data_IF_704500899852
#
_entry.id   IF_704500899852
#
_cell.length_a   1.000
_cell.length_b   1.000
_cell.length_c   1.000
_cell.angle_alpha   90.00
_cell.angle_beta   90.00
_cell.angle_gamma   90.00
#
_symmetry.space_group_name_H-M   'P 1'
#
loop_
_entity.id
_entity.type
_entity.pdbx_description
1 polymer ?
#
# COMPACT_ATOMS: atom_id res chain seq x y z
N UNK A 1 -19.16 32.42 -13.48
CA UNK A 1 -18.95 30.88 -13.06
C UNK A 1 -19.50 30.49 -14.75
N UNK A 2 -18.67 29.82 -15.49
CA UNK A 2 -19.22 29.09 -16.35
C UNK A 2 -19.41 27.42 -16.00
N UNK A 3 -21.02 27.13 -15.94
CA UNK A 3 -20.80 25.36 -15.10
C UNK A 3 -20.21 24.80 -16.37
N UNK A 4 -18.99 24.08 -14.81
CA UNK A 4 -18.73 22.94 -15.62
C UNK A 4 -19.53 22.00 -16.39
N UNK A 5 -19.12 21.86 -17.40
CA UNK A 5 -19.95 20.55 -18.58
C UNK A 5 -19.29 19.34 -17.60
N UNK A 6 -20.56 18.79 -16.99
CA UNK A 6 -20.38 17.11 -16.49
C UNK A 6 -20.04 16.24 -17.48
N UNK A 7 -19.13 16.08 -18.28
CA UNK A 7 -18.93 14.92 -19.08
C UNK A 7 -19.74 13.49 -18.61
N UNK A 8 -21.01 13.55 -19.86
CA UNK A 8 -21.55 12.53 -19.10
C UNK A 8 -20.88 11.46 -19.87
N UNK A 9 -20.00 11.30 -20.92
CA UNK A 9 -18.87 10.00 -21.45
C UNK A 9 -17.91 9.85 -20.10
N UNK A 10 -17.82 8.38 -19.70
CA UNK A 10 -16.70 8.28 -18.78
C UNK A 10 -15.42 7.93 -19.83
N UNK A 11 -14.44 8.77 -19.07
CA UNK A 11 -13.01 8.78 -19.63
C UNK A 11 -12.44 7.10 -19.90
N UNK A 12 -11.91 7.20 -20.97
CA UNK A 12 -11.41 6.04 -21.26
C UNK A 12 -9.65 5.93 -20.83
N UNK A 13 -9.16 5.02 -19.90
CA UNK A 13 -7.69 4.70 -19.77
C UNK A 13 -7.08 5.16 -21.05
N UNK A 14 -5.57 5.76 -20.73
CA UNK A 14 -4.71 6.33 -21.59
C UNK A 14 -3.74 5.62 -21.45
N UNK A 15 -2.85 5.69 -20.13
CA UNK A 15 -1.58 5.09 -20.13
C UNK A 15 -1.73 3.35 -19.43
N UNK A 16 -0.78 2.97 -19.99
CA UNK A 16 -0.48 0.70 -19.51
C UNK A 16 0.11 1.18 -18.61
N UNK A 17 0.03 -0.28 -18.35
CA UNK A 17 1.24 -1.27 -17.45
C UNK A 17 2.86 -0.48 -18.51
N UNK A 18 4.16 -0.31 -17.28
CA UNK A 18 5.32 0.02 -18.14
C UNK A 18 5.71 -1.13 -19.22
N UNK A 19 5.37 -2.58 -18.97
CA UNK A 19 5.80 -3.11 -19.91
C UNK A 19 5.16 -3.55 -21.49
N UNK A 20 3.83 -2.57 -21.35
CA UNK A 20 3.40 -2.32 -22.78
C UNK A 20 3.77 -0.92 -23.20
N UNK A 21 4.81 -0.02 -22.67
CA UNK A 21 5.25 0.99 -23.39
C UNK A 21 6.81 1.19 -23.74
N UNK A 22 7.07 0.73 -25.17
CA UNK A 22 7.96 0.54 -25.75
C UNK A 22 8.87 1.30 -25.80
N UNK A 23 8.44 2.62 -26.68
CA UNK A 23 8.82 4.06 -26.45
C UNK A 23 7.82 4.85 -26.02
N UNK A 24 8.25 5.92 -25.59
CA UNK A 24 6.81 7.18 -25.59
C UNK A 24 6.70 7.68 -26.84
N UNK A 25 7.23 7.74 -27.68
CA UNK A 25 6.76 8.21 -28.89
C UNK A 25 6.02 7.35 -29.71
N UNK A 26 6.18 6.39 -29.80
CA UNK A 26 5.18 5.25 -30.79
C UNK A 26 4.25 4.94 -29.29
N UNK A 27 4.31 4.91 -28.00
CA UNK A 27 3.17 4.66 -27.51
C UNK A 27 2.48 5.86 -27.31
N UNK A 28 2.36 7.38 -27.24
CA UNK A 28 1.82 8.52 -27.67
C UNK A 28 0.96 8.41 -28.84
N UNK A 29 1.36 7.98 -30.18
CA UNK A 29 1.22 8.09 -31.02
C UNK A 29 -0.29 7.18 -31.16
N UNK A 30 0.22 5.90 -30.99
CA UNK A 30 -0.47 4.60 -30.62
C UNK A 30 -2.01 5.41 -29.97
N UNK A 31 -1.95 5.45 -28.90
CA UNK A 31 -2.90 6.10 -28.12
C UNK A 31 -3.52 7.11 -28.62
N UNK A 32 -3.07 8.58 -29.15
CA UNK A 32 -3.77 9.51 -30.32
C UNK A 32 -4.21 8.67 -30.98
N UNK A 33 -3.74 8.07 -31.93
CA UNK A 33 -4.57 7.40 -32.81
C UNK A 33 -6.01 7.01 -32.51
N UNK A 34 -5.51 6.14 -31.40
CA UNK A 34 -7.11 5.46 -31.08
C UNK A 34 -8.09 6.33 -30.47
N UNK A 35 -7.81 7.66 -29.61
CA UNK A 35 -8.45 8.80 -29.21
C UNK A 35 -8.75 9.89 -29.98
N UNK A 36 -9.49 9.80 -31.30
CA UNK A 36 -9.60 10.82 -32.59
C UNK A 36 -9.94 12.19 -31.57
N UNK A 37 -10.23 12.59 -31.17
CA UNK A 37 -11.11 13.32 -30.48
C UNK A 37 -9.63 14.32 -29.33
N UNK A 38 -8.39 13.22 -29.04
CA UNK A 38 -7.90 14.38 -28.30
C UNK A 38 -6.94 13.98 -29.20
N UNK A 39 -6.38 13.32 -30.10
CA UNK A 39 -5.32 13.68 -31.60
C UNK A 39 -5.77 14.54 -31.89
N UNK A 40 -6.73 15.38 -32.50
CA UNK A 40 -7.71 16.41 -32.76
C UNK A 40 -7.02 18.14 -32.02
N UNK A 41 -6.80 17.47 -30.73
CA UNK A 41 -6.57 19.07 -29.56
C UNK A 41 -4.96 19.18 -29.82
N UNK A 42 -4.55 20.48 -30.35
CA UNK A 42 -3.20 21.23 -30.04
C UNK A 42 -2.58 21.01 -28.26
N UNK A 43 -1.54 20.30 -27.96
CA UNK A 43 -0.79 20.22 -27.18
C UNK A 43 -0.96 18.77 -26.40
N UNK A 44 -2.03 18.40 -26.80
CA UNK A 44 -2.21 16.95 -26.05
C UNK A 44 -1.46 15.87 -26.68
N UNK A 45 -0.45 15.98 -27.89
CA UNK A 45 0.54 14.83 -27.62
C UNK A 45 1.73 15.11 -27.10
N UNK A 46 2.11 16.49 -27.05
CA UNK A 46 3.41 17.19 -26.30
C UNK A 46 2.87 16.72 -24.69
N UNK A 47 2.02 17.23 -23.90
CA UNK A 47 1.29 16.53 -22.62
C UNK A 47 2.00 15.51 -22.50
N UNK A 48 1.24 14.09 -23.12
CA UNK A 48 1.18 12.81 -23.06
C UNK A 48 2.75 12.59 -23.05
N UNK A 49 3.70 13.09 -24.06
CA UNK A 49 4.85 12.45 -24.61
C UNK A 49 5.76 13.00 -23.08
N UNK A 50 5.39 13.67 -22.61
CA UNK A 50 6.16 14.27 -21.56
C UNK A 50 5.84 13.29 -19.86
N UNK A 51 4.69 12.87 -20.39
CA UNK A 51 3.89 12.42 -19.04
C UNK A 51 4.26 11.27 -19.07
N UNK A 52 4.42 10.48 -20.48
CA UNK A 52 4.72 9.02 -20.73
C UNK A 52 6.14 8.74 -20.18
N UNK A 53 6.81 9.87 -20.46
CA UNK A 53 8.77 10.23 -20.43
C UNK A 53 8.65 10.30 -18.99
N UNK A 54 8.57 10.49 -18.45
CA UNK A 54 8.24 10.74 -16.61
C UNK A 54 8.53 9.69 -16.23
N UNK A 55 6.59 9.04 -16.91
CA UNK A 55 5.95 7.23 -15.64
C UNK A 55 7.50 6.36 -15.79
N UNK A 56 7.96 6.34 -17.32
CA UNK A 56 9.27 5.56 -17.66
C UNK A 56 10.67 5.58 -16.96
N UNK A 57 10.42 6.89 -16.37
CA UNK A 57 11.77 7.06 -15.42
C UNK A 57 11.73 6.32 -13.92
N UNK A 58 10.62 5.78 -13.84
CA UNK A 58 10.39 5.02 -12.31
C UNK A 58 10.27 3.58 -12.68
N UNK A 59 11.00 2.76 -13.86
CA UNK A 59 11.10 1.60 -13.91
C UNK A 59 12.16 0.22 -12.81
N UNK A 60 12.19 1.15 -11.99
CA UNK A 60 13.00 0.42 -11.12
C UNK A 60 11.75 0.26 -9.56
N UNK A 61 10.54 0.90 -10.15
CA UNK A 61 8.91 0.36 -9.05
C UNK A 61 7.76 0.39 -9.84
N UNK A 62 7.20 -0.95 -10.01
CA UNK A 62 6.09 -1.59 -10.35
C UNK A 62 4.74 -0.64 -9.59
N UNK A 63 5.68 -0.17 -8.37
CA UNK A 63 4.38 0.47 -7.31
C UNK A 63 4.59 1.97 -7.44
N UNK A 64 5.63 2.53 -7.43
CA UNK A 64 5.53 4.03 -7.49
C UNK A 64 4.60 4.39 -9.07
N UNK A 65 5.38 3.51 -10.21
CA UNK A 65 4.80 3.68 -11.64
C UNK A 65 3.00 4.07 -11.49
N UNK A 66 3.00 2.54 -10.87
CA UNK A 66 1.10 3.00 -10.69
C UNK A 66 0.72 3.97 -9.53
N UNK A 67 1.59 4.12 -8.87
CA UNK A 67 0.99 5.54 -8.05
C UNK A 67 0.51 6.82 -8.74
N UNK A 68 2.19 6.61 -9.38
CA UNK A 68 2.31 8.10 -10.19
C UNK A 68 1.44 8.02 -11.51
N UNK A 69 1.25 7.20 -12.05
CA UNK A 69 0.39 6.77 -13.58
C UNK A 69 -1.34 7.04 -12.83
N UNK A 70 -1.54 6.78 -11.96
CA UNK A 70 -2.80 7.30 -11.19
C UNK A 70 -3.01 8.37 -11.62
N UNK A 71 -2.51 9.34 -10.50
CA UNK A 71 -2.76 10.78 -10.30
C UNK A 71 -2.37 11.58 -11.47
N UNK A 72 -1.40 11.21 -12.22
CA UNK A 72 -0.76 12.02 -13.59
C UNK A 72 -2.00 11.78 -14.55
N UNK A 73 -2.31 10.51 -14.95
CA UNK A 73 -3.58 10.43 -16.00
C UNK A 73 -5.04 11.28 -15.95
N UNK A 74 -5.44 10.66 -14.64
CA UNK A 74 -6.36 11.74 -14.06
C UNK A 74 -6.17 13.13 -14.05
N UNK A 75 -4.92 13.83 -13.62
CA UNK A 75 -4.87 15.43 -14.43
C UNK A 75 -5.17 15.54 -15.64
N UNK A 76 -4.26 14.76 -16.44
CA UNK A 76 -4.30 15.16 -17.83
C UNK A 76 -5.98 14.67 -18.47
N UNK A 77 -6.44 13.90 -18.11
CA UNK A 77 -7.73 13.58 -18.46
C UNK A 77 -8.80 14.57 -17.70
N UNK A 78 -8.68 15.52 -17.01
CA UNK A 78 -9.35 16.23 -15.87
C UNK A 78 -9.06 17.59 -16.88
N UNK A 79 -7.79 17.87 -17.53
CA UNK A 79 -7.10 19.30 -18.39
C UNK A 79 -8.32 18.93 -19.37
N UNK A 80 -7.64 17.63 -19.96
CA UNK A 80 -8.95 17.61 -21.82
C UNK A 80 -10.11 17.86 -21.63
N UNK A 81 -10.93 17.09 -20.78
CA UNK A 81 -11.90 16.59 -20.63
C UNK A 81 -12.94 17.28 -20.10
N UNK A 82 -12.70 18.81 -19.22
CA UNK A 82 -13.46 19.58 -18.17
C UNK A 82 -12.88 20.54 -18.64
N UNK A 83 -11.40 21.06 -17.94
CA UNK A 83 -11.03 21.92 -17.84
C UNK A 83 -10.78 22.90 -19.46
N UNK A 84 -10.85 21.85 -20.39
CA UNK A 84 -10.38 22.07 -21.90
C UNK A 84 -8.54 23.46 -21.93
N UNK A 85 -7.90 23.00 -21.43
CA UNK A 85 -6.76 23.10 -21.12
C UNK A 85 -5.69 22.11 -21.54
N UNK A 86 -4.64 22.68 -22.07
CA UNK A 86 -3.13 21.61 -21.65
C UNK A 86 -2.36 21.90 -20.38
N UNK A 87 -1.54 20.89 -20.07
CA UNK A 87 -0.77 21.45 -18.68
C UNK A 87 0.15 22.66 -18.40
N UNK A 88 0.83 23.41 -19.56
CA UNK A 88 1.86 24.46 -19.28
C UNK A 88 0.67 25.15 -19.01
N UNK A 89 -0.34 25.66 -19.47
CA UNK A 89 -1.71 26.82 -19.08
C UNK A 89 -2.07 26.70 -17.74
N UNK A 90 -1.79 25.38 -16.65
CA UNK A 90 -2.37 25.43 -15.56
C UNK A 90 -1.91 26.29 -14.88
N UNK A 91 -2.61 27.25 -14.31
CA UNK A 91 -2.84 28.27 -13.12
C UNK A 91 -2.91 27.40 -11.66
N UNK A 92 -2.59 28.34 -10.63
CA UNK A 92 -3.26 27.88 -9.26
C UNK A 92 -4.37 27.97 -8.95
N UNK A 93 -5.60 28.07 -9.66
CA UNK A 93 -6.77 28.28 -9.42
C UNK A 93 -7.53 26.75 -9.91
N UNK A 94 -6.74 26.64 -11.32
CA UNK A 94 -7.08 25.41 -12.18
C UNK A 94 -6.78 24.08 -11.53
N UNK A 95 -6.09 24.25 -10.58
CA UNK A 95 -5.52 22.95 -9.52
C UNK A 95 -6.38 22.52 -8.11
N UNK A 96 -6.77 24.19 -7.86
CA UNK A 96 -7.88 24.61 -6.70
C UNK A 96 -9.40 23.89 -7.04
N UNK A 97 -9.70 24.14 -8.35
CA UNK A 97 -10.49 23.63 -9.52
C UNK A 97 -10.59 22.14 -9.23
N UNK A 98 -9.06 21.36 -9.86
CA UNK A 98 -9.27 20.11 -10.01
C UNK A 98 -9.41 19.48 -8.22
N UNK A 99 -8.51 19.98 -7.48
CA UNK A 99 -8.70 19.34 -6.06
C UNK A 99 -10.18 18.86 -5.60
N UNK A 100 -10.67 19.92 -6.08
CA UNK A 100 -11.94 20.20 -5.47
C UNK A 100 -13.09 19.07 -6.55
N UNK A 101 -13.20 19.02 -7.57
CA UNK A 101 -13.08 18.30 -8.98
C UNK A 101 -12.83 16.10 -8.11
N UNK A 102 -11.50 16.05 -7.44
CA UNK A 102 -11.02 15.13 -7.09
C UNK A 102 -11.96 14.71 -5.77
N UNK A 103 -12.57 15.65 -4.99
CA UNK A 103 -13.45 15.60 -4.20
C UNK A 103 -14.75 14.79 -4.22
N UNK A 104 -14.99 15.80 -5.14
CA UNK A 104 -16.83 15.46 -5.61
C UNK A 104 -17.04 14.96 -6.99
N UNK A 105 -15.77 13.56 -7.66
CA UNK A 105 -15.94 13.71 -8.75
C UNK A 105 -17.74 13.15 -9.34
N UNK A 106 -17.50 13.68 -10.45
CA UNK A 106 -19.19 12.82 -11.11
C UNK A 106 -18.98 11.46 -11.18
N UNK A 107 -20.43 11.15 -11.25
CA UNK A 107 -20.46 9.56 -11.60
C UNK A 107 -20.18 8.64 -12.68
N UNK A 108 -20.34 9.65 -13.57
CA UNK A 108 -19.50 9.08 -15.14
C UNK A 108 -17.61 9.16 -14.71
N UNK A 109 -17.07 9.22 -13.66
CA UNK A 109 -15.73 9.28 -13.43
C UNK A 109 -15.69 8.45 -12.16
N UNK A 110 -16.75 7.87 -11.79
CA UNK A 110 -16.88 6.95 -10.17
C UNK A 110 -17.35 5.59 -10.80
N UNK A 111 -16.64 4.26 -10.43
CA UNK A 111 -16.71 3.05 -10.60
C UNK A 111 -16.91 2.53 -9.18
N UNK A 112 -17.67 1.27 -9.08
CA UNK A 112 -17.93 0.34 -7.81
C UNK A 112 -16.78 -0.64 -7.19
N UNK A 113 -15.71 -0.93 -8.39
CA UNK A 113 -15.39 -1.79 -8.10
C UNK A 113 -13.32 -1.28 -8.88
N UNK A 114 -12.68 -1.69 -8.36
CA UNK A 114 -11.25 -1.53 -8.96
C UNK A 114 -10.82 -2.26 -9.82
N UNK A 115 -10.73 -2.11 -11.42
CA UNK A 115 -10.92 -3.07 -12.83
C UNK A 115 -9.29 -2.55 -12.94
N UNK A 116 -8.68 -3.94 -13.58
CA UNK A 116 -7.43 -3.34 -14.86
C UNK A 116 -7.89 -2.29 -15.44
N UNK A 117 -7.14 -1.58 -15.75
CA UNK A 117 -6.91 -0.74 -17.13
C UNK A 117 -7.31 -0.70 -18.46
N UNK A 118 -6.50 -2.09 -18.58
CA UNK A 118 -6.45 -3.06 -20.02
C UNK A 118 -6.82 -4.02 -19.95
N UNK A 119 -7.66 -4.86 -20.87
CA UNK A 119 -7.52 -6.11 -20.54
C UNK A 119 -7.15 -6.42 -22.37
N UNK A 120 -6.53 -7.91 -22.16
CA UNK A 120 -5.98 -8.57 -23.06
C UNK A 120 -7.65 -9.13 -23.86
N UNK A 121 -7.70 -9.17 -24.75
CA UNK A 121 -9.43 -10.03 -25.39
C UNK A 121 -8.95 -10.11 -26.67
N UNK A 122 -8.82 -11.33 -27.46
CA UNK A 122 -8.35 -11.92 -28.61
C UNK A 122 -7.07 -11.58 -29.08
N UNK A 123 -6.13 -11.84 -27.89
CA UNK A 123 -4.57 -11.29 -28.28
C UNK A 123 -4.56 -10.08 -28.10
N UNK A 124 -5.29 -9.30 -28.34
CA UNK A 124 -5.21 -7.26 -28.46
C UNK A 124 -5.26 -7.03 -26.79
N UNK A 125 -4.89 -5.81 -26.86
CA UNK A 125 -4.75 -5.46 -25.46
C UNK A 125 -5.44 -3.96 -25.85
N UNK A 126 -7.15 -4.10 -24.94
CA UNK A 126 -8.29 -3.36 -25.79
C UNK A 126 -8.35 -2.44 -24.00
N UNK A 127 -8.26 -1.48 -23.84
CA UNK A 127 -9.10 -0.74 -23.05
C UNK A 127 -10.31 -1.05 -22.16
N UNK A 128 -10.72 -1.48 -20.60
CA UNK A 128 -11.24 -1.96 -19.73
C UNK A 128 -12.37 -0.92 -20.04
N UNK A 129 -14.11 -1.21 -20.79
CA UNK A 129 -14.81 0.20 -20.13
C UNK A 129 -15.25 -0.07 -18.77
N UNK A 130 -15.15 -1.12 -18.05
CA UNK A 130 -15.25 -0.84 -16.48
C UNK A 130 -14.64 0.04 -15.92
N UNK A 131 -13.80 -0.01 -16.38
CA UNK A 131 -12.28 1.48 -15.83
C UNK A 131 -12.70 2.40 -15.14
N UNK A 132 -13.00 3.10 -14.14
CA UNK A 132 -13.07 4.47 -13.91
C UNK A 132 -12.13 5.27 -12.95
N UNK A 133 -11.79 6.60 -13.29
CA UNK A 133 -10.30 6.87 -11.92
C UNK A 133 -11.07 7.03 -10.65
N UNK A 134 -11.95 6.87 -10.66
CA UNK A 134 -12.32 6.89 -9.34
C UNK A 134 -12.96 5.58 -8.81
N UNK A 135 -12.65 5.45 -7.58
CA UNK A 135 -13.74 4.20 -7.23
C UNK A 135 -13.71 4.58 -5.58
N UNK A 136 -15.87 3.87 -5.45
CA UNK A 136 -16.12 4.11 -4.01
C UNK A 136 -16.53 2.75 -4.31
N UNK A 137 -16.40 2.06 -3.76
CA UNK A 137 -16.32 0.74 -3.15
C UNK A 137 -17.07 0.60 -0.92
N UNK A 138 -18.01 -0.34 -1.04
CA UNK A 138 -18.42 -0.16 0.59
C UNK A 138 -17.25 -0.71 1.26
N UNK A 139 -17.39 -0.01 2.34
CA UNK A 139 -16.02 -0.57 3.22
C UNK A 139 -15.94 -1.89 3.88
N UNK A 140 -15.72 -2.71 4.45
CA UNK A 140 -15.84 -4.46 4.99
C UNK A 140 -17.13 -4.47 5.76
N UNK A 141 -17.06 -3.34 6.20
CA UNK A 141 -18.63 -2.86 7.13
C UNK A 141 -19.50 -2.94 6.20
N UNK A 142 -19.71 -2.87 5.18
CA UNK A 142 -20.53 -2.86 3.83
C UNK A 142 -21.05 -1.14 3.67
N UNK A 143 -20.19 -0.30 4.31
CA UNK A 143 -20.57 1.03 4.62
C UNK A 143 -19.99 1.82 3.24
N UNK A 144 -20.87 2.59 2.15
CA UNK A 144 -20.40 3.35 1.05
C UNK A 144 -19.50 4.42 1.65
N UNK A 145 -18.15 4.57 1.46
CA UNK A 145 -17.48 5.79 1.50
C UNK A 145 -17.48 6.59 1.34
N UNK A 146 -17.60 8.26 1.57
CA UNK A 146 -17.18 9.10 1.17
C UNK A 146 -16.40 9.65 -0.42
N UNK A 147 -16.07 10.40 -0.82
CA UNK A 147 -15.69 10.16 -2.47
C UNK A 147 -14.83 11.29 -1.87
N UNK A 148 -15.01 11.62 -0.88
CA UNK A 148 -13.97 13.01 -0.02
C UNK A 148 -12.82 12.35 0.24
N UNK A 149 -11.40 12.85 -0.86
CA UNK A 149 -10.15 12.72 -0.78
C UNK A 149 -10.06 12.64 1.10
N UNK A 150 -9.12 11.17 1.67
CA UNK A 150 -8.55 11.56 2.68
C UNK A 150 -7.63 12.61 3.17
N UNK A 151 -7.19 12.80 4.07
CA UNK A 151 -6.29 13.82 4.31
C UNK A 151 -4.71 12.65 3.69
N UNK A 152 -4.62 11.56 3.99
CA UNK A 152 -3.90 10.49 3.33
C UNK A 152 -3.31 11.04 1.82
N UNK A 153 -4.89 10.25 0.96
CA UNK A 153 -4.88 10.02 0.06
C UNK A 153 -4.54 11.86 -1.04
N UNK A 154 -4.87 12.93 -0.20
CA UNK A 154 -4.78 14.18 -0.58
C UNK A 154 -3.43 14.76 -0.26
N UNK A 155 -2.79 14.44 0.54
CA UNK A 155 -1.53 13.85 0.47
C UNK A 155 -0.12 13.42 -0.34
N UNK A 156 -0.92 12.37 -0.44
CA UNK A 156 -0.23 11.99 -1.51
C UNK A 156 -0.50 12.11 -3.01
N UNK A 157 -1.37 12.48 -3.64
CA UNK A 157 -2.09 13.31 -4.63
C UNK A 157 -0.69 14.71 -4.75
N UNK A 158 -0.56 15.56 -3.82
CA UNK A 158 -0.08 16.51 -3.78
C UNK A 158 1.74 16.51 -3.85
N UNK A 159 2.13 15.37 -3.16
CA UNK A 159 2.96 14.42 -3.69
C UNK A 159 3.57 14.41 -4.64
N UNK A 160 2.55 13.35 -5.58
CA UNK A 160 3.11 12.84 -6.84
C UNK A 160 2.91 14.20 -7.67
N UNK A 161 2.48 15.13 -7.20
CA UNK A 161 1.74 16.59 -8.62
C UNK A 161 3.16 17.09 -8.17
N UNK A 162 3.49 17.42 -7.09
CA UNK A 162 4.62 18.35 -7.06
C UNK A 162 6.10 17.67 -7.55
N UNK A 163 6.28 16.70 -7.32
CA UNK A 163 7.07 15.62 -8.22
C UNK A 163 6.85 15.77 -9.69
N UNK A 164 5.79 15.52 -10.41
CA UNK A 164 5.37 15.87 -11.94
C UNK A 164 5.56 16.97 -12.60
N UNK A 165 5.07 17.84 -11.46
CA UNK A 165 5.12 19.41 -12.18
C UNK A 165 6.72 19.71 -11.90
N UNK A 166 7.68 19.52 -10.90
CA UNK A 166 8.72 19.63 -10.88
C UNK A 166 9.63 18.87 -11.78
N UNK A 167 9.57 17.94 -12.32
CA UNK A 167 9.67 17.47 -13.32
C UNK A 167 9.61 18.35 -14.84
N UNK A 168 8.43 18.68 -15.26
CA UNK A 168 8.16 19.18 -16.26
C UNK A 168 8.47 20.85 -16.51
N UNK A 169 9.40 21.61 -15.21
CA UNK A 169 9.42 22.12 -15.03
C UNK A 169 11.29 22.77 -15.58
N UNK A 170 11.91 21.12 -14.82
CA UNK A 170 13.36 20.86 -14.83
C UNK A 170 13.61 20.40 -16.67
N UNK A 171 12.42 19.91 -17.37
CA UNK A 171 12.27 19.58 -18.77
C UNK A 171 11.89 20.58 -20.02
N UNK A 172 11.87 22.13 -19.31
CA UNK A 172 11.42 23.42 -19.59
C UNK A 172 10.23 23.41 -20.67
N UNK A 173 8.96 22.39 -20.01
CA UNK A 173 7.89 22.35 -20.67
C UNK A 173 6.86 23.23 -19.89
N UNK A 174 7.08 23.58 -18.37
CA UNK A 174 6.23 24.55 -17.66
C UNK A 174 7.08 25.74 -17.35
N UNK A 175 7.15 26.72 -16.59
CA UNK A 175 7.94 28.09 -16.40
C UNK A 175 7.32 27.92 -14.72
N UNK A 176 6.54 27.38 -14.23
CA UNK A 176 6.36 27.53 -12.70
C UNK A 176 5.54 26.50 -12.05
N UNK A 177 5.76 25.49 -10.92
CA UNK A 177 5.10 24.63 -10.49
C UNK A 177 4.31 25.14 -9.70
N UNK A 178 2.39 24.88 -10.44
CA UNK A 178 1.52 25.71 -9.86
C UNK A 178 1.49 24.59 -8.29
N UNK A 179 2.28 23.71 -8.03
CA UNK A 179 1.23 23.24 -6.22
C UNK A 179 2.04 23.53 -5.46
N UNK A 180 3.08 24.13 -5.73
CA UNK A 180 3.99 24.95 -4.48
C UNK A 180 3.48 25.80 -3.69
N UNK A 181 2.40 26.50 -4.98
CA UNK A 181 1.91 27.80 -4.86
C UNK A 181 0.66 27.16 -3.87
N UNK A 182 0.27 26.61 -3.57
CA UNK A 182 -1.31 26.15 -3.27
C UNK A 182 -0.67 25.50 -1.53
N UNK A 183 0.49 24.80 -1.43
CA UNK A 183 0.80 24.48 -0.17
C UNK A 183 1.39 25.20 0.55
N UNK A 184 1.45 26.04 0.19
CA UNK A 184 1.99 27.11 1.59
C UNK A 184 1.02 27.77 2.46
N UNK A 185 -0.47 27.84 1.84
CA UNK A 185 -1.70 28.49 2.40
C UNK A 185 -2.66 27.85 1.96
N UNK A 186 -2.70 26.33 2.09
CA UNK A 186 -3.38 25.01 1.53
C UNK A 186 -4.27 24.96 3.24
N UNK A 187 -5.70 25.77 2.91
CA UNK A 187 -6.89 25.22 3.46
C UNK A 187 -7.39 23.75 3.51
N UNK A 188 -6.51 23.11 3.09
CA UNK A 188 -6.90 21.58 2.16
C UNK A 188 -6.40 20.73 3.16
N UNK A 189 -5.01 20.72 3.49
CA UNK A 189 -4.08 19.93 4.88
C UNK A 189 -4.34 20.67 5.55
N UNK A 190 -5.13 19.71 6.61
CA UNK A 190 -4.94 19.72 7.96
C UNK A 190 -3.42 19.54 9.42
N UNK A 191 -2.87 20.01 9.77
CA UNK A 191 -1.81 19.89 10.68
C UNK A 191 -2.33 19.44 12.09
N UNK A 192 -2.20 18.10 11.97
CA UNK A 192 -2.51 17.33 13.62
C UNK A 192 -1.63 17.92 14.20
N UNK A 193 -1.41 18.46 15.69
CA UNK A 193 -1.16 18.95 16.77
C UNK A 193 -0.67 17.12 17.72
N UNK A 194 -1.67 16.30 16.99
CA UNK A 194 -1.19 15.16 18.28
C UNK A 194 -0.67 14.07 16.86
N UNK A 195 -0.02 12.68 17.36
CA UNK A 195 0.22 11.69 16.58
C UNK A 195 -1.24 10.99 16.09
N UNK A 196 -1.77 10.66 15.35
CA UNK A 196 -2.65 9.45 15.43
C UNK A 196 -2.00 8.31 16.02
N UNK A 197 -2.94 7.39 17.05
CA UNK A 197 -2.87 6.23 17.66
C UNK A 197 -2.19 5.01 16.57
N UNK A 198 -1.31 4.37 16.53
CA UNK A 198 -0.87 3.55 15.73
C UNK A 198 -1.99 2.21 15.94
N UNK A 199 -2.76 1.66 14.79
CA UNK A 199 -3.78 0.62 14.97
C UNK A 199 -2.58 -0.60 15.10
N UNK A 200 -3.67 -1.06 15.91
CA UNK A 200 -2.63 -2.67 16.35
C UNK A 200 -4.14 -3.43 16.95
N UNK A 201 -3.90 -4.95 17.00
CA UNK A 201 -4.54 -6.10 17.39
C UNK A 201 -4.26 -6.04 19.17
N UNK A 202 -4.94 -6.11 19.76
CA UNK A 202 -5.58 -6.34 21.18
C UNK A 202 -4.89 -8.23 20.91
N UNK A 203 -3.50 -8.29 22.62
CA UNK A 203 -2.70 -9.38 23.00
C UNK A 203 -4.29 -10.67 22.51
N UNK A 204 -5.21 -10.11 23.15
CA UNK A 204 -6.39 -11.28 23.45
C UNK A 204 -6.57 -11.84 21.92
N UNK A 205 -7.05 -10.98 20.87
CA UNK A 205 -7.31 -11.11 19.37
C UNK A 205 -5.74 -11.42 18.84
N UNK A 206 -4.93 -11.48 19.02
CA UNK A 206 -3.72 -12.17 18.25
C UNK A 206 -3.73 -13.46 18.87
N UNK A 207 -3.84 -14.33 20.51
CA UNK A 207 -3.78 -15.14 20.86
C UNK A 207 -4.52 -16.41 19.93
N UNK A 208 -5.98 -15.47 19.73
CA UNK A 208 -6.96 -16.06 19.10
C UNK A 208 -6.44 -16.14 17.52
N UNK A 209 -6.25 -15.36 17.29
CA UNK A 209 -5.70 -16.11 15.35
C UNK A 209 -4.38 -16.92 15.51
N UNK A 210 -3.68 -16.45 16.59
CA UNK A 210 -2.75 -17.74 16.95
C UNK A 210 -2.94 -19.27 16.79
N UNK A 211 -3.76 -19.15 18.11
CA UNK A 211 -4.17 -20.78 18.58
C UNK A 211 -5.02 -21.13 17.07
N UNK A 212 -5.90 -20.17 16.18
CA UNK A 212 -6.79 -20.77 15.11
C UNK A 212 -5.93 -21.60 13.64
N UNK A 213 -4.70 -20.75 13.79
CA UNK A 213 -3.62 -21.06 12.74
C UNK A 213 -2.57 -22.07 13.24
N UNK A 214 -2.87 -22.41 14.33
CA UNK A 214 -1.84 -23.74 14.88
C UNK A 214 -2.77 -25.12 14.67
N UNK A 215 -4.31 -24.68 15.48
CA UNK A 215 -4.89 -25.65 15.20
C UNK A 215 -5.83 -26.14 13.56
N UNK A 216 -5.71 -25.16 12.68
CA UNK A 216 -6.12 -25.73 11.59
C UNK A 216 -4.56 -26.08 10.82
N UNK A 217 -3.53 -25.68 11.19
CA UNK A 217 -1.97 -26.82 10.90
C UNK A 217 -1.88 -28.09 10.87
N UNK A 218 -2.70 -27.87 12.50
CA UNK A 218 -2.36 -29.37 12.94
C UNK A 218 -3.78 -30.45 12.61
N UNK A 219 -4.14 -29.76 12.06
CA UNK A 219 -5.92 -30.70 10.83
C UNK A 219 -5.69 -30.76 10.02
N UNK A 220 -5.05 -30.14 9.43
CA UNK A 220 -4.72 -29.73 7.94
C UNK A 220 -3.17 -29.18 7.65
N UNK A 221 -2.44 -30.53 6.90
CA UNK A 221 -0.74 -29.48 6.81
C UNK A 221 -1.14 -28.84 5.81
N UNK A 222 -1.71 -28.37 4.96
CA UNK A 222 -1.89 -27.43 3.98
C UNK A 222 -1.88 -25.97 4.59
N UNK A 223 -2.36 -26.01 6.00
CA UNK A 223 -2.40 -24.75 6.86
C UNK A 223 -0.57 -24.36 7.25
N UNK A 224 -0.11 -25.42 7.17
CA UNK A 224 1.76 -25.11 7.77
C UNK A 224 2.72 -23.75 7.01
N UNK A 225 1.96 -24.03 5.60
CA UNK A 225 2.07 -22.54 5.09
C UNK A 225 1.39 -21.17 5.50
N UNK A 226 0.39 -21.23 6.36
CA UNK A 226 0.00 -20.62 6.89
C UNK A 226 0.52 -19.72 8.04
N UNK A 227 0.27 -20.56 8.97
CA UNK A 227 1.15 -20.89 10.26
C UNK A 227 2.44 -19.99 10.24
N UNK A 228 3.41 -20.66 9.38
CA UNK A 228 4.56 -20.17 9.24
C UNK A 228 4.31 -18.34 8.70
N UNK A 229 3.87 -17.96 7.88
CA UNK A 229 3.58 -16.86 7.48
C UNK A 229 2.58 -15.82 8.25
N UNK A 230 2.35 -16.20 9.25
CA UNK A 230 1.57 -15.42 10.33
C UNK A 230 2.56 -15.25 11.44
N UNK A 231 3.16 -16.51 11.91
CA UNK A 231 4.40 -16.34 12.40
C UNK A 231 5.52 -15.28 11.95
N UNK A 232 5.88 -14.96 10.87
CA UNK A 232 6.53 -14.56 9.90
C UNK A 232 6.84 -12.99 10.23
N UNK A 233 5.15 -12.75 9.53
CA UNK A 233 4.74 -11.27 9.61
C UNK A 233 4.50 -10.55 11.06
N UNK A 234 3.90 -11.45 12.09
CA UNK A 234 4.38 -10.88 13.83
C UNK A 234 5.71 -10.64 14.42
N UNK A 235 6.75 -11.90 14.40
CA UNK A 235 7.10 -11.90 15.45
C UNK A 235 8.93 -11.39 14.59
N UNK A 236 8.71 -11.21 13.28
CA UNK A 236 9.90 -10.90 12.20
C UNK A 236 10.02 -9.34 11.78
N UNK A 237 8.41 -9.24 12.03
CA UNK A 237 7.87 -7.59 11.59
C UNK A 237 7.73 -7.64 10.30
N UNK A 238 8.18 -8.83 9.18
CA UNK A 238 7.87 -8.52 8.12
C UNK A 238 6.64 -7.54 7.34
N UNK A 239 7.40 -7.05 6.32
CA UNK A 239 6.00 -6.24 5.00
C UNK A 239 5.78 -7.60 4.56
N UNK A 240 4.42 -7.55 3.98
CA UNK A 240 4.11 -8.30 2.85
C UNK A 240 4.69 -8.70 1.98
N UNK A 241 5.42 -7.49 1.51
CA UNK A 241 6.23 -7.62 0.12
C UNK A 241 7.68 -7.57 0.65
N UNK A 242 8.60 -8.06 1.43
CA UNK A 242 9.54 -9.13 1.74
C UNK A 242 8.86 -10.56 1.96
N UNK A 243 8.18 -10.96 1.96
CA UNK A 243 7.61 -12.52 1.86
C UNK A 243 7.68 -12.94 0.23
N UNK A 244 7.34 -12.01 -0.51
CA UNK A 244 6.88 -12.75 -1.85
C UNK A 244 8.04 -11.81 -2.92
N UNK A 245 8.47 -12.73 -3.75
CA UNK A 245 9.30 -12.41 -4.29
C UNK A 245 8.73 -11.04 -5.84
N UNK A 246 9.55 -10.31 -6.40
CA UNK A 246 8.92 -9.04 -7.20
C UNK A 246 10.43 -9.03 -7.87
N UNK A 247 10.31 -7.92 -8.25
CA UNK A 247 11.24 -6.88 -9.31
C UNK A 247 12.75 -6.92 -9.00
N UNK A 248 12.88 -6.97 -7.42
CA UNK A 248 14.23 -6.28 -6.61
C UNK A 248 14.53 -7.72 -5.77
N UNK A 249 13.76 -8.66 -4.84
CA UNK A 249 14.30 -9.54 -4.73
C UNK A 249 13.33 -10.65 -4.51
N UNK A 250 13.86 -12.22 -4.55
CA UNK A 250 13.22 -13.21 -4.04
C UNK A 250 13.58 -13.79 -3.09
N UNK A 251 12.77 -13.93 -1.71
CA UNK A 251 13.29 -14.36 -0.38
C UNK A 251 13.19 -16.13 -0.69
N UNK A 252 14.40 -16.42 0.18
CA UNK A 252 14.73 -18.06 -0.03
C UNK A 252 15.18 -18.45 1.64
N UNK A 253 15.25 -19.88 1.65
CA UNK A 253 15.36 -20.70 3.24
C UNK A 253 16.91 -19.94 3.19
N UNK A 254 18.06 -20.16 2.28
CA UNK A 254 19.16 -19.43 2.28
C UNK A 254 19.66 -18.26 3.29
N UNK A 255 18.46 -17.56 3.13
CA UNK A 255 18.72 -15.80 3.61
C UNK A 255 18.53 -16.23 5.38
N UNK A 256 18.20 -17.13 5.79
CA UNK A 256 18.27 -17.84 6.92
C UNK A 256 19.65 -17.66 6.98
N UNK A 257 20.66 -17.21 7.80
CA UNK A 257 21.67 -17.62 8.18
C UNK A 257 22.08 -17.65 10.04
N UNK A 258 23.11 -18.35 10.11
CA UNK A 258 23.93 -18.99 10.98
C UNK A 258 24.78 -17.58 11.56
N UNK A 259 25.68 -17.14 12.55
CA UNK A 259 26.73 -16.75 12.48
C UNK A 259 27.76 -17.65 13.36
N UNK A 260 29.07 -17.10 14.03
CA UNK A 260 29.69 -17.95 14.22
C UNK A 260 29.61 -18.10 15.64
N UNK A 261 28.76 -17.29 16.44
CA UNK A 261 28.32 -17.22 17.77
C UNK A 261 27.12 -18.09 17.99
N UNK A 262 26.67 -18.85 16.54
CA UNK A 262 25.69 -19.46 16.65
C UNK A 262 24.00 -18.89 16.71
N UNK A 263 23.97 -17.67 16.50
CA UNK A 263 22.93 -16.82 16.43
C UNK A 263 22.20 -16.83 15.20
N UNK A 264 21.25 -16.93 14.88
CA UNK A 264 19.97 -17.01 13.69
C UNK A 264 19.84 -15.23 13.47
N UNK A 265 19.29 -15.37 12.02
CA UNK A 265 19.11 -13.70 11.25
C UNK A 265 18.62 -14.00 10.35
N UNK A 266 17.98 -13.45 9.88
CA UNK A 266 17.02 -13.48 8.81
C UNK A 266 17.69 -12.00 7.72
N UNK A 267 18.32 -12.50 6.48
CA UNK A 267 18.43 -11.76 5.39
C UNK A 267 17.45 -11.06 4.67
N UNK A 268 17.17 -9.79 4.59
CA UNK A 268 15.66 -8.96 4.22
C UNK A 268 16.08 -8.08 3.22
N UNK A 269 15.44 -7.80 2.27
CA UNK A 269 15.72 -6.95 1.15
C UNK A 269 14.07 -5.90 1.02
N UNK A 270 14.94 -5.06 2.18
CA UNK A 270 12.96 -3.92 1.91
C UNK A 270 13.61 -2.94 0.98
N UNK A 271 12.23 -1.43 1.85
CA UNK A 271 12.16 -0.95 0.44
C UNK A 271 13.53 0.11 0.47
N UNK A 272 13.49 0.63 -0.60
CA UNK A 272 14.71 1.28 -1.51
C UNK A 272 16.00 0.37 -1.84
N UNK A 273 15.57 -1.02 -2.36
CA UNK A 273 16.64 -2.23 -2.53
C UNK A 273 17.52 -1.71 -1.35
N UNK A 274 17.38 -2.00 -0.06
CA UNK A 274 18.55 -1.72 1.01
C UNK A 274 18.01 -3.16 2.29
N UNK A 275 19.10 -3.83 2.10
CA UNK A 275 19.61 -5.10 2.71
C UNK A 275 19.31 -4.94 4.20
N UNK A 276 18.86 -5.67 5.28
CA UNK A 276 18.87 -5.42 7.21
C UNK A 276 18.85 -6.96 7.39
N UNK A 277 19.45 -7.56 8.42
CA UNK A 277 19.66 -8.58 9.13
C UNK A 277 18.70 -8.39 9.77
N UNK A 278 17.76 -9.33 9.86
CA UNK A 278 16.44 -9.34 11.22
C UNK A 278 16.89 -10.31 12.28
N UNK A 279 16.89 -10.13 13.77
CA UNK A 279 17.17 -10.98 14.36
C UNK A 279 16.07 -12.24 14.56
N UNK A 280 16.68 -13.50 14.47
CA UNK A 280 15.61 -14.68 15.03
C UNK A 280 15.38 -15.13 16.24
N UNK A 281 14.59 -15.30 16.54
CA UNK A 281 13.99 -16.05 18.14
C UNK A 281 14.22 -17.22 18.13
N UNK A 282 14.11 -17.75 19.34
CA UNK A 282 14.30 -19.43 19.52
C UNK A 282 13.14 -20.04 18.63
N UNK A 283 11.76 -19.34 19.44
CA UNK A 283 10.58 -19.50 18.79
C UNK A 283 9.79 -19.18 17.71
N UNK A 284 10.61 -18.71 16.45
CA UNK A 284 11.11 -18.44 15.23
C UNK A 284 11.49 -19.72 14.70
N UNK A 285 12.99 -19.99 15.14
CA UNK A 285 13.53 -21.05 14.76
C UNK A 285 13.00 -22.45 14.53
N UNK A 286 12.11 -22.60 15.59
CA UNK A 286 11.50 -23.55 15.81
C UNK A 286 10.65 -23.51 14.66
N UNK A 287 9.26 -22.61 14.91
CA UNK A 287 8.42 -22.30 13.65
C UNK A 287 8.86 -22.87 12.17
N UNK A 288 10.06 -22.40 12.27
CA UNK A 288 11.19 -22.63 10.84
C UNK A 288 11.27 -24.33 10.49
N UNK A 289 11.81 -24.62 11.74
CA UNK A 289 12.16 -26.04 11.66
C UNK A 289 10.91 -26.62 10.96
N UNK A 290 9.65 -26.59 12.02
CA UNK A 290 8.26 -27.25 11.66
C UNK A 290 7.70 -26.77 10.19
N UNK A 291 8.06 -25.64 9.64
CA UNK A 291 8.02 -25.44 8.51
C UNK A 291 8.76 -26.11 7.25
N UNK A 292 9.86 -26.49 7.75
CA UNK A 292 10.90 -27.03 6.64
C UNK A 292 10.27 -28.43 6.59
N UNK A 293 10.16 -29.13 8.31
CA UNK A 293 9.38 -30.32 7.81
C UNK A 293 8.40 -30.85 7.22
N UNK A 294 7.41 -29.74 7.24
CA UNK A 294 6.19 -30.16 6.43
C UNK A 294 6.39 -30.08 4.26
N UNK A 295 7.47 -29.05 4.81
CA UNK A 295 8.49 -28.52 2.85
C UNK A 295 9.48 -30.39 3.41
N UNK A 296 9.67 -31.21 3.55
CA UNK A 296 10.27 -32.75 3.50
C UNK A 296 11.53 -31.85 3.12
N UNK A 297 12.37 -30.90 4.06
CA UNK A 297 13.12 -30.36 4.06
C UNK A 297 14.25 -30.59 5.57
N UNK A 298 15.43 -30.68 5.11
CA UNK A 298 16.17 -30.55 6.89
C UNK A 298 15.81 -29.65 7.52
N UNK A 299 15.81 -29.70 8.93
CA UNK A 299 15.16 -28.66 9.79
C UNK A 299 15.66 -27.16 9.64
N UNK A 300 17.02 -27.09 9.26
CA UNK A 300 17.64 -25.95 9.33
C UNK A 300 18.18 -25.98 7.62
N UNK A 301 18.34 -24.55 7.40
CA UNK A 301 18.60 -23.98 6.04
C UNK A 301 20.25 -24.19 5.96
N UNK A 302 20.60 -24.41 4.77
CA UNK A 302 22.63 -23.95 4.74
C UNK A 302 22.29 -22.72 4.19
N UNK A 303 23.81 -22.12 3.95
CA UNK A 303 24.19 -21.00 3.94
C UNK A 303 24.00 -21.02 1.75
N UNK A 304 23.46 -20.36 1.35
CA UNK A 304 22.93 -20.39 -0.25
C UNK A 304 21.78 -21.35 -1.32
N UNK A 305 21.10 -21.81 -0.05
CA UNK A 305 19.99 -22.47 -0.42
C UNK A 305 19.09 -21.88 -1.22
N UNK A 306 18.89 -22.54 -2.57
CA UNK A 306 18.13 -21.23 -3.32
C UNK A 306 16.30 -21.92 -3.41
N UNK A 307 16.22 -23.31 -1.94
CA UNK A 307 14.26 -23.13 -1.74
C UNK A 307 13.86 -21.74 -1.18
N UNK A 308 13.04 -21.90 -2.29
CA UNK A 308 11.99 -20.45 -1.78
C UNK A 308 11.34 -20.36 0.27
N UNK A 309 11.52 -19.19 0.30
CA UNK A 309 11.10 -19.12 1.81
C UNK A 309 9.10 -19.65 1.79
N UNK A 310 8.67 -18.93 1.13
CA UNK A 310 7.48 -18.99 0.47
C UNK A 310 7.38 -19.55 -0.86
N UNK A 311 6.96 -20.84 -0.91
CA UNK A 311 6.63 -21.61 -2.30
C UNK A 311 5.06 -21.60 -2.77
N UNK A 312 4.63 -21.01 -3.97
CA UNK A 312 3.88 -21.54 -4.48
C UNK A 312 3.28 -22.34 -4.23
N UNK A 313 1.57 -21.93 -4.33
CA UNK A 313 0.64 -23.08 -4.01
C UNK A 313 0.14 -24.14 -5.23
N UNK A 314 0.47 -23.72 -6.48
CA UNK A 314 0.67 -24.42 -7.80
C UNK A 314 1.64 -23.97 -8.64
N UNK A 315 2.51 -24.88 -9.03
CA UNK A 315 3.56 -24.61 -9.80
C UNK A 315 5.35 -24.61 -9.24
N UNK A 316 6.01 -23.85 -9.74
CA UNK A 316 7.41 -24.00 -9.07
C UNK A 316 8.11 -22.48 -8.94
N UNK A 317 8.42 -22.41 -8.14
CA UNK A 317 9.26 -20.94 -7.64
C UNK A 317 8.68 -20.35 -6.46
N UNK A 318 9.10 -19.17 -6.62
CA UNK A 318 8.62 -18.19 -4.92
C UNK A 318 7.16 -17.59 -5.52
N UNK A 319 5.94 -17.21 -4.45
CA UNK A 319 4.93 -16.96 -4.39
C UNK A 319 5.29 -15.33 -4.91
N UNK A 320 4.83 -14.60 -5.60
CA UNK A 320 4.87 -13.16 -6.22
C UNK A 320 3.58 -12.14 -5.80
N UNK A 321 2.42 -12.52 -5.53
CA UNK A 321 1.12 -11.92 -5.65
C UNK A 321 1.33 -11.51 -3.69
N UNK A 322 1.25 -10.27 -3.60
CA UNK A 322 1.18 -9.91 -1.86
C UNK A 322 -0.26 -9.67 -2.03
N UNK A 323 -0.87 -9.77 -2.92
CA UNK A 323 -2.14 -9.96 -2.72
C UNK A 323 -2.93 -11.55 -1.64
N UNK A 324 -2.62 -12.46 -2.61
CA UNK A 324 -2.49 -13.99 -1.84
C UNK A 324 -2.42 -14.15 -0.83
N UNK A 325 -1.42 -13.30 -0.15
CA UNK A 325 -1.03 -13.49 1.31
C UNK A 325 -1.78 -12.60 2.00
N UNK A 326 -2.12 -11.42 1.81
CA UNK A 326 -3.20 -10.03 2.55
C UNK A 326 -4.35 -11.16 2.75
N UNK A 327 -4.98 -11.99 1.76
CA UNK A 327 -6.26 -12.61 1.89
C UNK A 327 -6.00 -13.83 2.92
N UNK A 328 -4.92 -14.59 2.73
CA UNK A 328 -4.66 -15.46 3.74
C UNK A 328 -4.68 -15.09 4.69
N UNK A 329 -3.96 -13.89 5.55
CA UNK A 329 -3.62 -13.35 6.80
C UNK A 329 -5.29 -12.80 7.02
N UNK A 330 -5.80 -12.02 6.24
CA UNK A 330 -7.85 -11.84 6.28
C UNK A 330 -8.46 -13.32 6.39
N UNK A 331 -8.53 -14.21 5.94
CA UNK A 331 -9.07 -15.52 6.44
C UNK A 331 -8.69 -15.76 7.79
N UNK A 332 -7.67 -15.62 8.11
CA UNK A 332 -7.42 -15.93 9.31
C UNK A 332 -8.04 -15.03 10.49
N UNK A 333 -8.15 -13.58 10.33
CA UNK A 333 -8.72 -12.82 11.31
C UNK A 333 -9.98 -12.69 11.11
N UNK A 334 -10.38 -13.24 10.04
CA UNK A 334 -12.12 -13.92 9.48
C UNK A 334 -12.73 -14.91 10.77
N UNK A 335 -11.66 -15.93 10.71
CA UNK A 335 -12.16 -17.47 11.46
C UNK A 335 -11.61 -16.86 13.34
N UNK A 336 -10.64 -15.96 13.03
CA UNK A 336 -10.40 -15.78 14.76
C UNK A 336 -11.82 -15.00 15.07
N UNK A 337 -12.25 -14.15 14.25
CA UNK A 337 -13.50 -13.31 14.42
C UNK A 337 -14.44 -14.39 14.84
N UNK A 338 -15.21 -15.37 13.78
CA UNK A 338 -16.22 -16.51 14.29
C UNK A 338 -15.90 -16.98 15.39
N UNK A 339 -14.84 -17.40 15.66
CA UNK A 339 -14.22 -18.13 16.96
C UNK A 339 -14.63 -17.07 18.12
N UNK A 340 -14.09 -16.22 18.13
CA UNK A 340 -14.65 -15.24 19.34
C UNK A 340 -15.83 -14.82 19.59
N UNK A 341 -16.52 -14.55 18.42
CA UNK A 341 -18.08 -14.72 18.24
C UNK A 341 -18.96 -15.51 18.88
N UNK A 342 -18.70 -16.94 19.10
CA UNK A 342 -18.78 -18.02 19.44
C UNK A 342 -19.18 -18.26 21.01
N UNK A 343 -17.96 -17.72 21.54
CA UNK A 343 -18.08 -17.42 22.87
C UNK A 343 -18.11 -16.44 23.39
N UNK A 344 -18.94 -15.89 22.91
CA UNK A 344 -19.55 -14.18 23.18
C UNK A 344 -18.68 -13.02 23.15
N UNK A 345 -17.60 -13.28 22.95
CA UNK A 345 -16.44 -12.06 22.57
C UNK A 345 -16.53 -11.19 21.46
N UNK A 346 -18.25 -10.76 20.83
CA UNK A 346 -18.46 -10.21 20.12
C UNK A 346 -17.62 -8.79 19.35
N UNK A 347 -17.99 -7.78 20.80
CA UNK A 347 -17.94 -6.62 21.13
C UNK A 347 -16.21 -6.68 20.73
N UNK A 348 -15.17 -7.49 21.16
CA UNK A 348 -14.18 -7.17 21.04
C UNK A 348 -13.15 -7.63 19.83
N UNK A 349 -14.12 -9.12 19.18
CA UNK A 349 -14.02 -9.22 17.54
C UNK A 349 -13.79 -8.33 16.61
N UNK A 350 -15.11 -7.18 16.88
CA UNK A 350 -15.24 -6.41 15.38
C UNK A 350 -14.04 -6.01 15.12
N UNK A 351 -12.93 -5.16 15.37
CA UNK A 351 -11.73 -5.18 15.20
C UNK A 351 -11.32 -5.79 13.50
N UNK A 352 -10.98 -7.43 13.82
CA UNK A 352 -10.67 -7.86 13.25
C UNK A 352 -11.16 -8.43 11.93
N UNK A 353 -12.23 -7.64 11.68
CA UNK A 353 -13.12 -7.90 10.07
C UNK A 353 -12.52 -6.68 9.73
N UNK A 354 -11.99 -5.09 10.04
CA UNK A 354 -11.68 -4.21 9.76
C UNK A 354 -9.76 -3.90 10.12
N UNK A 355 -9.40 -5.02 10.51
CA UNK A 355 -7.92 -5.13 10.35
C UNK A 355 -7.30 -5.48 9.13
N UNK A 356 -5.94 -4.88 9.04
CA UNK A 356 -4.91 -5.16 8.15
C UNK A 356 -4.01 -5.50 8.20
N UNK A 357 -3.26 -6.35 7.31
CA UNK A 357 -2.05 -7.47 7.25
C UNK A 357 -0.81 -6.37 8.11
N UNK A 358 -1.30 -4.90 8.01
CA UNK A 358 -0.30 -4.22 8.80
C UNK A 358 0.12 -3.78 9.86
N UNK A 359 -1.53 -4.14 10.73
CA UNK A 359 -1.95 -4.32 11.92
C UNK A 359 -0.99 -5.20 12.78
N UNK A 360 -1.14 -6.39 11.82
CA UNK A 360 -0.45 -7.69 12.63
C UNK A 360 1.43 -6.99 13.15
N UNK A 361 1.90 -6.55 11.94
CA UNK A 361 3.69 -5.81 12.24
C UNK A 361 3.74 -5.19 13.02
N UNK A 362 2.62 -3.70 13.38
CA UNK A 362 2.04 -3.18 14.26
C UNK A 362 2.06 -3.73 15.75
N UNK A 363 1.41 -4.64 15.59
CA UNK A 363 1.42 -5.39 17.13
C UNK A 363 2.29 -6.07 17.64
N UNK A 364 3.61 -6.61 16.89
CA UNK A 364 4.23 -7.08 17.16
C UNK A 364 5.64 -6.23 17.08
N UNK A 365 5.90 -5.26 16.90
CA UNK A 365 6.66 -4.23 16.84
C UNK A 365 6.37 -3.33 18.71
N UNK A 366 5.30 -3.33 18.60
CA UNK A 366 4.49 -2.45 20.07
C UNK A 366 4.32 -3.58 21.32
N UNK A 367 4.51 -4.30 20.69
CA UNK A 367 4.32 -5.63 22.36
C UNK A 367 6.11 -5.77 22.06
N UNK A 368 6.87 -6.00 21.44
CA UNK A 368 8.12 -6.06 21.31
C UNK A 368 9.37 -5.21 22.20
N UNK A 369 9.16 -4.21 21.57
CA UNK A 369 9.22 -2.40 22.38
C UNK A 369 9.36 -2.71 24.00
N UNK A 370 8.20 -2.93 24.72
CA UNK A 370 8.02 -3.24 25.55
C UNK A 370 9.16 -4.14 26.82
N UNK A 371 9.90 -4.64 26.55
CA UNK A 371 10.83 -5.77 26.59
C UNK A 371 12.11 -5.38 25.82
N UNK A 372 12.63 -5.67 24.61
CA UNK A 372 13.71 -5.57 23.63
C UNK A 372 13.78 -3.64 24.01
N UNK A 373 15.48 -3.29 23.82
CA UNK A 373 15.78 -1.92 22.89
C UNK A 373 15.08 -1.58 22.04
N UNK A 374 14.29 -0.18 22.37
CA UNK A 374 13.68 0.05 20.99
C UNK A 374 14.72 0.34 19.40
N UNK A 375 16.13 0.33 19.71
CA UNK A 375 17.21 0.44 18.76
C UNK A 375 17.42 -1.01 18.05
N UNK A 376 17.03 -1.88 18.71
CA UNK A 376 17.19 -3.30 18.00
C UNK A 376 15.61 -3.40 17.17
N UNK A 377 14.60 -3.19 18.18
CA UNK A 377 13.41 -3.24 16.85
C UNK A 377 13.30 -2.63 16.21
N UNK A 378 14.07 -1.21 15.71
CA UNK A 378 13.71 -0.17 14.95
C UNK A 378 14.76 -1.26 13.61
N UNK A 379 16.02 -1.59 14.24
CA UNK A 379 16.83 -2.56 13.14
C UNK A 379 16.02 -3.33 12.69
N UNK A 380 15.59 -4.23 13.29
CA UNK A 380 14.27 -5.72 13.23
C UNK A 380 13.91 -5.18 11.95
N UNK A 381 13.08 -3.95 12.29
CA UNK A 381 11.91 -3.81 11.58
C UNK A 381 12.19 -3.31 10.42
N UNK A 382 13.31 -2.33 10.22
CA UNK A 382 13.84 -1.71 9.14
C UNK A 382 12.91 -0.06 8.93
N UNK A 383 13.04 0.63 9.83
CA UNK A 383 12.50 1.78 9.91
C UNK A 383 13.50 2.79 9.66
N UNK A 384 13.19 3.86 8.99
CA UNK A 384 14.58 5.27 8.55
C UNK A 384 14.94 5.82 9.70
N UNK A 385 13.74 6.11 10.45
CA UNK A 385 13.94 7.08 11.84
C UNK A 385 13.52 6.30 12.90
N UNK A 386 14.50 6.69 14.08
CA UNK A 386 13.66 6.05 15.66
C UNK A 386 11.99 6.82 15.65
N UNK A 387 12.04 8.24 15.45
CA UNK A 387 10.48 8.45 15.35
C UNK A 387 9.23 7.63 14.45
N UNK A 388 9.73 6.89 13.88
CA UNK A 388 8.91 5.73 13.72
C UNK A 388 8.57 5.19 14.84
N UNK A 389 9.48 4.25 15.39
CA UNK A 389 9.80 3.58 16.62
C UNK A 389 9.05 3.83 17.57
N UNK A 390 9.05 5.43 18.15
CA UNK A 390 8.66 6.47 18.87
C UNK A 390 6.83 6.37 18.75
N UNK A 391 6.51 5.98 17.67
CA UNK A 391 4.52 6.11 17.47
C UNK A 391 4.30 5.25 18.34
N UNK A 392 4.92 3.98 18.38
CA UNK A 392 4.67 2.81 19.16
C UNK A 392 4.25 2.81 20.88
N UNK A 393 4.92 3.42 21.12
CA UNK A 393 4.72 4.07 22.44
C UNK A 393 3.47 5.15 23.03
N UNK A 394 2.96 4.40 23.81
CA UNK A 394 1.49 4.82 24.03
C UNK A 394 1.42 5.51 25.83
N UNK A 395 2.32 5.75 26.24
CA UNK A 395 2.76 6.09 27.42
C UNK A 395 1.87 7.37 27.71
N UNK A 396 2.56 8.35 26.53
CA UNK A 396 1.64 10.51 26.78
C UNK A 396 0.14 10.19 26.79
N UNK A 397 -0.17 9.40 26.13
CA UNK A 397 -1.95 9.30 25.85
C UNK A 397 -2.54 8.76 26.91
N UNK A 398 -2.30 7.54 27.64
CA UNK A 398 -2.75 6.96 28.65
C UNK A 398 -2.15 7.75 30.06
N UNK A 399 -1.56 8.50 30.18
CA UNK A 399 -1.19 8.88 31.58
C UNK A 399 -2.10 10.17 31.01
N UNK A 400 -2.49 10.97 30.53
CA UNK A 400 -3.11 11.77 30.23
C UNK A 400 -4.55 11.81 29.94
N UNK A 401 -5.14 10.97 29.86
CA UNK A 401 -6.22 10.47 29.67
C UNK A 401 -6.61 9.54 31.07
N UNK A 402 -5.89 9.02 32.25
CA UNK A 402 -5.53 9.15 33.51
C UNK A 402 -5.87 10.04 34.28
N UNK A 403 -5.29 11.21 34.16
CA UNK A 403 -4.98 12.63 34.53
C UNK A 403 -6.07 13.01 34.06
N UNK A 404 -7.01 13.30 33.41
CA UNK A 404 -8.29 13.44 33.44
C UNK A 404 -9.37 12.81 33.55
N UNK A 405 -9.49 11.61 33.79
CA UNK A 405 -10.80 10.32 33.71
C UNK A 405 -11.65 10.91 35.33
N UNK A 406 -10.90 11.72 36.07
CA UNK A 406 -12.04 11.97 37.72
C UNK A 406 -11.36 13.74 37.50
N UNK A 407 -11.92 14.54 36.62
CA UNK A 407 -11.55 15.94 36.39
C UNK A 407 -12.76 16.24 36.46
N UNK A 408 -13.30 17.04 38.04
CA UNK A 408 -14.80 17.98 38.07
C UNK A 408 -15.01 18.54 37.18
N UNK A 409 -15.79 18.93 36.87
CA UNK A 409 -16.72 19.98 35.52
C UNK A 409 -17.00 21.18 36.70
N UNK A 410 -17.60 20.73 37.55
CA UNK A 410 -18.15 22.06 38.27
C UNK A 410 -16.53 22.05 39.32
N UNK A 411 -16.24 23.35 39.16
CA UNK A 411 -15.35 23.48 40.67
C UNK A 411 -15.85 23.27 41.69
N UNK A 412 -14.90 22.52 42.78
CA UNK A 412 -15.55 22.57 44.46
C UNK A 412 -14.90 24.18 44.61
N UNK A 413 -16.19 25.03 45.45
CA UNK A 413 -15.67 26.30 45.98
C UNK A 413 -14.95 26.32 46.58
#
# INVERSE_FOLDING_TARGET
>A
MKAARSSQTPPVPLIDQLDEISSPLSYVRRILKANPALNEKDGCFDDLMHTVTFLMAYNGSTATFNGYRREVEKLLQWCWLIRDVNLPDLKRQDLEDYIAFCQDPPASWTGSAQVPRYQNREGERQPNPAWRPFVSKPDKLGRTPSLALSQKSMQALFAVLSTFFNYLVQEDYMRVNPVALIRQKSKYLTRHAYQEPVRRLSNMQWDYILEVCEQLADEDPAHERTLFIMKCLFGMYLRVSELVADERSAPMMGDFQQDQDKHWWLRVVGKGNKARMVTVSDDMLEALKRYRRHLALPPLPYVGEQTPLIPKLKGRGPVTSTRQIRYLVQSCFDMAYDRMREQGLEQEAQELKVSTVHWLRHTGISEDVKFRPKEHVREDAGHASMATTDRYIDTEMRERHASARHKKLKPEM
#
